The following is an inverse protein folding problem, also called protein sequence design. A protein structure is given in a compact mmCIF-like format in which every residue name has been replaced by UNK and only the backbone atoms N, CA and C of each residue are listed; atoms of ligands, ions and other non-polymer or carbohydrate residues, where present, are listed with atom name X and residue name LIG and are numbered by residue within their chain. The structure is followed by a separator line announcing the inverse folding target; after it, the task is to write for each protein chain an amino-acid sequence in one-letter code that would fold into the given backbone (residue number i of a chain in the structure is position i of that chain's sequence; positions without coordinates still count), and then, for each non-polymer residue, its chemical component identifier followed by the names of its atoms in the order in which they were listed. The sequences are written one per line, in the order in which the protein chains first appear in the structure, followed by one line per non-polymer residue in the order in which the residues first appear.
data_IF_358036881067
#
_entry.id   IF_358036881067
#
_cell.length_a   1.000
_cell.length_b   1.000
_cell.length_c   1.000
_cell.angle_alpha   90.00
_cell.angle_beta   90.00
_cell.angle_gamma   90.00
#
_symmetry.space_group_name_H-M   'P 1'
#
loop_
_entity.id
_entity.type
_entity.pdbx_description
1 polymer ?
#
# COMPACT_ATOMS: atom_id res chain seq x y z
N UNK A 1 -1.90 18.33 9.19
CA UNK A 1 -3.04 19.21 8.98
C UNK A 1 -3.59 19.07 10.59
N UNK A 2 -3.85 19.89 10.66
CA UNK A 2 -4.45 19.79 11.81
C UNK A 2 -5.70 19.99 11.67
N UNK A 3 -6.01 19.71 11.98
CA UNK A 3 -7.41 19.48 11.61
C UNK A 3 -8.01 19.08 10.69
N UNK A 4 -7.54 18.52 9.96
CA UNK A 4 -7.94 18.26 8.44
C UNK A 4 -8.14 16.53 8.48
N UNK A 5 -7.91 16.43 7.52
CA UNK A 5 -8.46 15.21 7.33
C UNK A 5 -7.59 14.15 7.96
N UNK A 6 -6.30 14.81 8.09
CA UNK A 6 -5.26 13.76 8.25
C UNK A 6 -5.44 12.38 7.69
N UNK A 7 -5.54 12.82 6.16
CA UNK A 7 -5.13 11.71 5.36
C UNK A 7 -3.95 11.53 5.17
N UNK A 8 -3.20 10.90 6.28
CA UNK A 8 -2.08 10.22 6.06
C UNK A 8 -1.77 9.55 4.78
N UNK A 9 -0.91 9.93 3.68
CA UNK A 9 -0.28 9.06 2.31
C UNK A 9 0.36 8.51 2.49
N UNK A 10 1.45 9.19 3.01
CA UNK A 10 2.51 8.22 3.28
C UNK A 10 3.11 8.06 4.86
N UNK A 11 3.51 7.12 5.28
CA UNK A 11 3.42 7.06 6.65
C UNK A 11 5.11 7.45 6.68
N UNK A 12 5.96 7.22 6.27
CA UNK A 12 7.14 6.65 6.58
C UNK A 12 7.92 7.39 5.06
N UNK A 13 8.91 7.50 4.98
CA UNK A 13 10.09 7.39 3.34
C UNK A 13 11.09 7.59 4.03
N UNK A 14 12.25 6.57 3.51
CA UNK A 14 13.40 6.22 3.93
C UNK A 14 13.71 6.43 2.31
N UNK A 15 15.40 6.26 2.14
CA UNK A 15 15.86 6.19 0.77
C UNK A 15 15.28 5.48 -0.31
N UNK A 16 15.37 3.71 0.49
CA UNK A 16 14.78 3.68 -0.44
C UNK A 16 13.06 2.90 -0.92
N UNK A 17 12.19 3.27 0.18
CA UNK A 17 11.08 2.45 0.79
C UNK A 17 9.88 4.29 0.99
N UNK A 18 9.29 4.03 0.59
CA UNK A 18 7.94 4.46 0.77
C UNK A 18 7.00 3.70 1.04
N UNK A 19 6.30 4.04 2.53
CA UNK A 19 5.63 2.98 3.30
C UNK A 19 4.10 3.81 2.96
N UNK A 20 3.27 2.90 2.28
CA UNK A 20 1.92 3.99 2.38
C UNK A 20 1.03 3.51 3.66
N UNK A 21 0.45 4.48 4.05
CA UNK A 21 -0.15 4.14 5.05
C UNK A 21 -1.53 3.55 5.09
N UNK A 22 -1.66 2.45 6.70
CA UNK A 22 -3.05 1.73 6.14
C UNK A 22 -4.34 2.70 6.37
N UNK A 23 -4.36 3.71 7.20
CA UNK A 23 -5.24 4.83 6.82
C UNK A 23 -5.92 4.73 5.15
N UNK A 24 -5.12 5.14 4.33
CA UNK A 24 -5.51 5.25 3.01
C UNK A 24 -5.56 3.49 2.01
N UNK A 25 -4.72 2.76 2.51
CA UNK A 25 -4.75 1.91 2.17
C UNK A 25 -6.12 0.54 2.33
N UNK A 26 -6.79 0.91 3.22
CA UNK A 26 -7.64 0.49 4.02
C UNK A 26 -8.86 0.70 3.03
N UNK A 27 -8.61 2.21 2.22
CA UNK A 27 -10.34 2.39 1.53
C UNK A 27 -9.57 2.45 0.31
N UNK A 28 -8.72 1.34 -0.28
CA UNK A 28 -8.77 1.16 -1.77
C UNK A 28 -9.78 1.06 -2.41
N UNK A 29 -10.66 -0.28 -1.68
CA UNK A 29 -11.55 -0.82 -2.72
C UNK A 29 -12.92 -0.08 -2.44
N UNK A 30 -12.92 0.93 -1.68
CA UNK A 30 -14.26 1.13 -1.64
C UNK A 30 -14.43 3.17 -2.28
N UNK A 31 -13.38 3.38 -1.97
CA UNK A 31 -12.76 5.21 -2.51
C UNK A 31 -12.10 5.03 -4.21
N UNK A 32 -12.40 5.82 -4.92
CA UNK A 32 -11.53 5.96 -6.28
C UNK A 32 -9.96 7.13 -5.74
N UNK A 33 -10.75 8.09 -4.86
CA UNK A 33 -9.79 8.88 -4.41
C UNK A 33 -8.46 8.42 -3.82
N UNK A 34 -8.89 7.36 -3.20
CA UNK A 34 -7.36 6.67 -2.14
C UNK A 34 -7.07 5.99 -3.98
N UNK A 35 -7.77 5.44 -4.16
CA UNK A 35 -7.03 4.79 -5.77
C UNK A 35 -6.05 5.31 -6.36
N UNK A 36 -6.54 6.75 -7.06
CA UNK A 36 -5.93 7.93 -7.25
C UNK A 36 -5.00 8.63 -6.42
N UNK A 37 -4.40 8.63 -5.23
CA UNK A 37 -3.66 8.94 -4.71
C UNK A 37 -2.64 7.62 -4.56
N UNK A 38 -2.74 6.49 -4.52
CA UNK A 38 -2.06 5.23 -4.19
C UNK A 38 -1.07 5.64 -5.47
N UNK A 39 -1.72 5.47 -6.68
CA UNK A 39 -1.28 5.34 -7.91
C UNK A 39 -0.43 6.56 -8.13
N UNK A 40 -0.76 7.90 -7.77
CA UNK A 40 0.34 9.15 -7.87
C UNK A 40 1.91 8.92 -7.06
N UNK A 41 1.54 8.04 -5.77
CA UNK A 41 2.44 7.71 -5.06
C UNK A 41 3.29 6.69 -5.43
N UNK A 42 2.95 5.73 -6.26
CA UNK A 42 3.39 4.47 -6.83
C UNK A 42 4.41 4.93 -8.43
N UNK A 43 3.77 6.17 -8.59
CA UNK A 43 4.53 6.62 -10.07
C UNK A 43 5.42 7.63 -9.91
N UNK A 44 5.32 8.13 -8.27
CA UNK A 44 6.83 8.67 -8.24
C UNK A 44 7.72 8.15 -7.66
N UNK A 45 7.18 7.25 -6.90
CA UNK A 45 8.83 6.11 -6.38
C UNK A 45 9.33 5.38 -7.02
N UNK A 46 8.12 4.95 -8.52
CA UNK A 46 8.98 4.36 -9.58
C UNK A 46 9.86 5.29 -10.08
N UNK A 47 9.82 6.21 -10.44
CA UNK A 47 10.29 7.15 -11.49
C UNK A 47 11.96 7.51 -10.67
N UNK A 48 11.79 7.87 -9.39
CA UNK A 48 12.77 7.36 -8.49
C UNK A 48 13.72 6.66 -8.04
N UNK A 49 12.88 5.39 -8.67
CA UNK A 49 13.40 3.92 -8.16
C UNK A 49 13.41 3.68 -6.69
N UNK A 50 12.76 4.09 -5.96
CA UNK A 50 11.77 3.53 -4.43
C UNK A 50 10.78 2.66 -4.59
N UNK A 51 10.97 1.83 -3.82
CA UNK A 51 10.21 0.70 -3.58
C UNK A 51 8.64 1.09 -2.50
N UNK A 52 7.85 1.19 -2.79
CA UNK A 52 6.68 1.25 -2.49
C UNK A 52 6.03 -0.09 -1.23
N UNK A 53 5.39 0.14 -0.11
CA UNK A 53 4.98 -0.83 0.33
C UNK A 53 3.75 -0.35 1.36
N UNK A 54 2.63 -1.49 1.32
CA UNK A 54 1.48 -1.20 1.75
C UNK A 54 1.50 -1.74 2.78
N UNK A 55 0.97 -0.54 3.93
CA UNK A 55 0.23 -1.30 5.29
C UNK A 55 -1.23 -1.53 5.47
N UNK A 56 -1.21 -2.68 5.98
CA UNK A 56 -3.00 -3.11 6.63
C UNK A 56 -3.65 -3.61 5.38
N UNK A 57 -3.12 -4.87 5.11
CA UNK A 57 -3.43 -5.68 3.66
C UNK A 57 -4.39 -6.34 4.09
N UNK A 58 -5.87 -6.34 4.15
CA UNK A 58 -6.73 -6.95 5.08
C UNK A 58 -7.70 -8.19 4.11
N UNK A 59 -7.50 -8.56 2.28
CA UNK A 59 -8.20 -9.13 2.01
C UNK A 59 -7.35 -8.93 1.05
N UNK A 60 -7.92 -10.42 -0.09
CA UNK A 60 -7.41 -10.80 -1.61
C UNK A 60 -7.59 -9.53 -2.51
N UNK A 61 -8.93 -9.07 -2.63
CA UNK A 61 -9.25 -7.71 -3.33
C UNK A 61 -8.47 -6.52 -3.24
N UNK A 62 -7.93 -6.53 -1.96
CA UNK A 62 -7.38 -5.15 -1.38
C UNK A 62 -5.90 -5.55 -1.91
N UNK A 63 -5.33 -6.75 -1.96
CA UNK A 63 -4.07 -6.81 -2.29
C UNK A 63 -4.25 -6.71 -3.46
N UNK A 64 -4.96 -7.52 -4.45
CA UNK A 64 -4.94 -7.58 -6.02
C UNK A 64 -4.87 -6.18 -6.34
N UNK A 65 -5.95 -5.21 -5.92
CA UNK A 65 -6.00 -3.26 -6.17
C UNK A 65 -4.98 -3.16 -6.06
N UNK A 66 -3.70 -3.11 -5.10
CA UNK A 66 -2.89 -2.62 -4.68
C UNK A 66 -2.10 -2.64 -5.91
N UNK A 67 -1.71 -4.32 -6.05
CA UNK A 67 -0.68 -4.19 -6.72
C UNK A 67 -0.61 -4.11 -8.57
N UNK A 68 -2.22 -3.64 -9.03
CA UNK A 68 -2.60 -3.07 -10.11
C UNK A 68 -2.12 -1.80 -9.80
N UNK A 69 -1.88 -1.13 -8.45
CA UNK A 69 -1.85 0.19 -8.55
C UNK A 69 -0.04 0.70 -8.63
N UNK A 70 0.51 -0.37 -8.39
CA UNK A 70 2.14 -0.30 -8.40
C UNK A 70 2.70 -0.67 -7.10
N UNK A 71 2.09 -1.19 -6.63
CA UNK A 71 2.53 -0.81 -4.78
C UNK A 71 3.50 -2.13 -5.27
N UNK A 72 4.52 -2.19 -4.54
CA UNK A 72 5.76 -3.18 -4.79
C UNK A 72 5.52 -4.35 -3.75
N UNK A 73 5.22 -4.22 -2.44
CA UNK A 73 5.17 -5.18 -1.04
C UNK A 73 4.04 -4.71 -0.72
N UNK A 74 3.96 -5.49 0.36
CA UNK A 74 2.74 -5.27 1.00
C UNK A 74 3.13 -6.03 2.68
N UNK A 75 2.35 -4.97 3.66
CA UNK A 75 2.44 -5.61 5.16
C UNK A 75 1.07 -5.76 5.59
N UNK A 76 0.87 -6.48 6.47
CA UNK A 76 -0.07 -6.61 7.53
C UNK A 76 -1.18 -7.96 6.92
N UNK A 77 -2.32 -8.35 7.51
CA UNK A 77 -3.12 -9.55 7.54
C UNK A 77 -2.10 -10.73 8.35
N UNK A 78 -1.44 -11.45 7.48
CA UNK A 78 -0.36 -12.68 8.28
C UNK A 78 0.88 -12.26 7.56
N UNK A 79 1.24 -11.42 7.27
CA UNK A 79 2.41 -11.15 6.35
C UNK A 79 3.52 -10.64 7.56
N UNK A 80 3.21 -10.55 8.56
CA UNK A 80 4.31 -10.45 9.72
C UNK A 80 5.31 -8.61 9.12
N UNK A 81 5.97 -8.87 7.68
CA UNK A 81 7.26 -8.13 7.50
C UNK A 81 6.45 -8.14 5.87
N UNK A 82 6.88 -6.91 5.60
CA UNK A 82 6.83 -6.64 3.72
C UNK A 82 7.03 -7.87 2.60
N UNK A 83 6.21 -7.94 1.77
CA UNK A 83 6.34 -9.01 0.90
C UNK A 83 6.12 -8.55 -0.45
N UNK A 84 6.44 -9.18 -1.23
CA UNK A 84 6.32 -8.70 -2.69
C UNK A 84 5.26 -8.70 -3.26
N UNK A 85 4.24 -7.72 -3.30
CA UNK A 85 3.06 -8.32 -4.32
C UNK A 85 2.67 -9.07 -4.96
N UNK A 86 3.28 -9.66 -5.91
CA UNK A 86 3.33 -11.49 -6.40
C UNK A 86 3.09 -12.31 -5.87
N UNK A 87 3.84 -12.41 -4.45
CA UNK A 87 3.62 -13.60 -3.53
C UNK A 87 2.75 -13.46 -2.49
N UNK A 88 2.07 -12.21 -2.03
CA UNK A 88 1.18 -12.28 -1.18
C UNK A 88 0.06 -13.70 -0.77
N UNK A 89 -0.86 -13.33 -1.88
CA UNK A 89 -1.62 -14.68 -1.38
C UNK A 89 -1.11 -15.84 -1.47
N UNK A 90 0.12 -16.41 -1.69
CA UNK A 90 0.72 -17.58 -1.11
C UNK A 90 1.21 -17.90 -0.08
N UNK A 91 1.12 -16.65 0.47
CA UNK A 91 1.99 -16.84 1.81
C UNK A 91 1.07 -16.33 2.99
N UNK A 92 -0.14 -16.29 2.81
CA UNK A 92 -1.32 -15.81 3.62
C UNK A 92 -1.27 -17.41 4.04
N UNK A 93 -1.73 -17.41 5.20
CA UNK A 93 -2.42 -18.62 6.05
C UNK A 93 -3.77 -18.92 5.05
N UNK A 94 -4.11 -20.18 5.38
CA UNK A 94 -5.01 -20.79 4.94
C UNK A 94 -6.21 -20.51 5.78
N UNK A 95 -7.43 -20.02 5.51
CA UNK A 95 -8.38 -19.20 5.85
C UNK A 95 -9.00 -20.16 7.12
#
# INVERSE_FOLDING_TARGET
GEGNANLELVHEVRPEVVKISGQICRHVESSGLARSMIQAVTSIARDSGVRTIAEFIESESARQLLQDLGVDDGQGWHLGRPMPAQIWAEERPAA
#
